data_IF_188348127085
#
_entry.id   IF_188348127085
#
_cell.length_a   1.000
_cell.length_b   1.000
_cell.length_c   1.000
_cell.angle_alpha   90.00
_cell.angle_beta   90.00
_cell.angle_gamma   90.00
#
_symmetry.space_group_name_H-M   'P 1'
#
loop_
_entity.id
_entity.type
_entity.pdbx_description
1 polymer ?
#
# COMPACT_ATOMS: atom_id res chain seq x y z
N UNK A 1 -29.95 -2.66 5.69
CA UNK A 1 -30.02 -1.31 5.15
C UNK A 1 -29.65 -1.05 6.69
N UNK A 2 -28.55 -0.61 6.90
CA UNK A 2 -27.91 -0.26 8.25
C UNK A 2 -27.69 1.43 7.94
N UNK A 3 -28.95 2.30 8.09
CA UNK A 3 -28.83 3.36 7.76
C UNK A 3 -28.90 4.31 9.28
N UNK A 4 -28.35 5.79 9.35
CA UNK A 4 -28.20 6.36 10.24
C UNK A 4 -29.74 6.25 11.20
N UNK A 5 -30.65 6.66 10.51
CA UNK A 5 -32.22 6.39 11.15
C UNK A 5 -32.66 4.82 11.55
N UNK A 6 -32.34 3.69 10.67
CA UNK A 6 -32.82 3.13 11.59
C UNK A 6 -31.78 2.57 12.91
N UNK A 7 -30.55 3.27 12.69
CA UNK A 7 -29.71 2.97 14.19
C UNK A 7 -30.35 3.85 15.34
N UNK A 8 -30.91 4.77 14.79
CA UNK A 8 -30.93 6.02 15.84
C UNK A 8 -32.67 5.85 16.25
N UNK A 9 -33.82 5.00 15.41
CA UNK A 9 -34.59 4.39 16.16
C UNK A 9 -34.39 3.28 17.47
N UNK A 10 -33.57 2.16 16.35
CA UNK A 10 -33.24 1.16 17.23
C UNK A 10 -32.83 1.87 18.77
N UNK A 11 -31.75 2.80 18.93
CA UNK A 11 -31.15 3.01 20.12
C UNK A 11 -31.95 3.91 20.97
N UNK A 12 -32.54 4.67 20.33
CA UNK A 12 -33.62 5.57 21.23
C UNK A 12 -32.77 6.81 21.15
N UNK A 13 -31.85 7.12 20.00
CA UNK A 13 -30.84 8.23 20.44
C UNK A 13 -31.30 9.07 19.52
N UNK A 14 -30.80 10.37 19.22
CA UNK A 14 -31.04 11.74 18.28
C UNK A 14 -30.22 11.51 16.95
N UNK A 15 -30.43 11.26 15.51
CA UNK A 15 -30.05 10.78 14.42
C UNK A 15 -28.45 11.74 14.40
N UNK A 16 -28.31 12.78 14.73
CA UNK A 16 -27.18 14.02 14.47
C UNK A 16 -26.39 12.86 15.66
N UNK A 17 -26.24 12.75 16.69
CA UNK A 17 -25.46 11.56 17.77
C UNK A 17 -25.44 10.28 17.36
N UNK A 18 -26.15 9.60 16.42
CA UNK A 18 -25.89 8.40 15.89
C UNK A 18 -24.46 8.47 14.97
N UNK A 19 -25.08 9.82 14.00
CA UNK A 19 -24.01 10.42 12.83
C UNK A 19 -22.98 10.77 13.54
N UNK A 20 -22.54 11.29 14.34
CA UNK A 20 -21.56 11.85 15.11
C UNK A 20 -20.79 10.59 15.88
N UNK A 21 -21.18 9.71 16.22
CA UNK A 21 -20.78 8.55 16.52
C UNK A 21 -20.03 7.64 15.78
N UNK A 22 -21.04 7.03 14.83
CA UNK A 22 -20.57 6.30 13.21
C UNK A 22 -19.29 7.29 12.69
N UNK A 23 -19.27 8.49 12.24
CA UNK A 23 -17.84 9.24 11.78
C UNK A 23 -17.08 8.81 13.01
N UNK A 24 -16.92 9.19 14.10
CA UNK A 24 -16.06 9.20 15.19
C UNK A 24 -15.36 7.30 14.79
N UNK A 25 -16.13 6.59 15.19
CA UNK A 25 -16.30 5.15 15.20
C UNK A 25 -15.25 4.62 14.05
N UNK A 26 -15.98 5.46 12.85
CA UNK A 26 -15.18 4.76 11.42
C UNK A 26 -13.85 5.32 11.33
N UNK A 27 -13.58 6.88 11.86
CA UNK A 27 -11.98 7.49 12.40
C UNK A 27 -11.53 6.37 12.90
N UNK A 28 -11.81 6.16 14.14
CA UNK A 28 -11.15 5.33 14.87
C UNK A 28 -10.47 4.52 14.18
N UNK A 29 -10.95 3.59 13.49
CA UNK A 29 -11.27 1.80 12.85
C UNK A 29 -10.07 2.49 12.01
N UNK A 30 -10.20 3.44 11.31
CA UNK A 30 -9.40 3.58 9.79
C UNK A 30 -8.18 3.70 10.53
N UNK A 31 -7.77 4.61 11.51
CA UNK A 31 -6.48 5.06 12.21
C UNK A 31 -5.75 3.61 12.66
N UNK A 32 -6.56 2.77 13.25
CA UNK A 32 -6.05 1.38 13.94
C UNK A 32 -5.65 0.31 13.03
N UNK A 33 -6.74 0.83 11.73
CA UNK A 33 -6.24 -0.47 10.42
C UNK A 33 -4.56 0.48 9.58
N UNK A 34 -4.91 1.56 9.64
CA UNK A 34 -3.83 2.10 8.91
C UNK A 34 -2.18 1.49 9.66
N UNK A 35 -2.20 1.58 10.84
CA UNK A 35 -0.99 1.21 11.52
C UNK A 35 -0.87 -0.60 11.04
N UNK A 36 -2.07 -1.04 11.04
CA UNK A 36 -1.49 -2.81 10.67
C UNK A 36 -1.50 -2.86 9.54
N UNK A 37 -1.91 -2.15 8.70
CA UNK A 37 -1.50 -2.03 7.04
C UNK A 37 0.07 -1.21 6.77
N UNK A 38 0.28 -0.72 7.87
CA UNK A 38 1.67 0.19 7.75
C UNK A 38 2.47 -0.98 7.65
N UNK A 39 2.74 -2.06 8.58
CA UNK A 39 3.23 -2.76 9.55
C UNK A 39 3.74 -3.94 7.63
N UNK A 40 2.02 -4.27 7.93
CA UNK A 40 1.78 -5.49 6.70
C UNK A 40 2.73 -5.33 5.45
N UNK A 41 2.18 -3.97 5.08
CA UNK A 41 2.38 -3.34 3.76
C UNK A 41 3.79 -3.61 3.42
N UNK A 42 4.67 -3.15 4.40
CA UNK A 42 6.27 -3.13 4.28
C UNK A 42 6.74 -4.61 3.69
N UNK A 43 6.36 -5.57 4.24
CA UNK A 43 6.73 -6.91 3.89
C UNK A 43 5.76 -7.61 3.32
N UNK A 44 4.71 -7.06 2.69
CA UNK A 44 4.21 -7.69 1.75
C UNK A 44 4.61 -7.32 0.33
N UNK A 45 5.41 -5.62 0.16
CA UNK A 45 5.61 -5.11 -0.86
C UNK A 45 7.63 -4.72 -0.88
N UNK A 46 7.83 -6.02 -0.53
CA UNK A 46 9.38 -6.10 0.01
C UNK A 46 10.39 -5.91 -1.40
N UNK A 47 11.22 -4.47 -1.18
CA UNK A 47 12.09 -4.65 -2.83
C UNK A 47 13.03 -5.74 -2.83
N UNK A 48 12.66 -6.64 -3.82
CA UNK A 48 13.36 -7.84 -4.26
C UNK A 48 14.65 -7.63 -5.13
N UNK A 49 15.52 -6.80 -3.98
CA UNK A 49 16.97 -6.67 -4.19
C UNK A 49 17.66 -7.27 -4.81
N UNK A 50 18.01 -9.01 -4.23
CA UNK A 50 18.38 -9.58 -5.15
C UNK A 50 18.23 -9.91 -6.35
N UNK A 51 16.72 -9.85 -6.48
CA UNK A 51 16.40 -10.73 -8.03
C UNK A 51 17.15 -9.48 -9.08
N UNK A 52 17.06 -7.70 -8.08
CA UNK A 52 17.45 -6.57 -9.26
C UNK A 52 18.86 -6.91 -9.62
N UNK A 53 19.80 -6.85 -8.56
CA UNK A 53 21.17 -7.48 -7.98
C UNK A 53 21.79 -8.75 -9.48
N UNK A 54 21.10 -9.58 -9.81
CA UNK A 54 21.07 -10.67 -11.26
C UNK A 54 20.68 -10.25 -12.08
N UNK A 55 19.86 -9.39 -12.33
CA UNK A 55 19.61 -8.83 -13.31
C UNK A 55 20.87 -7.94 -14.15
N UNK A 56 20.83 -7.03 -13.40
CA UNK A 56 22.34 -5.97 -13.48
C UNK A 56 23.34 -7.13 -13.47
N UNK A 57 23.99 -7.79 -12.55
CA UNK A 57 25.47 -9.00 -12.90
C UNK A 57 24.81 -9.32 -14.68
N UNK A 58 23.85 -9.93 -14.81
CA UNK A 58 23.36 -10.73 -15.97
C UNK A 58 23.75 -9.90 -17.53
N UNK A 59 23.67 -8.20 -17.43
CA UNK A 59 23.75 -7.40 -18.32
C UNK A 59 25.00 -7.06 -18.33
N UNK A 60 25.89 -6.53 -17.27
CA UNK A 60 27.05 -6.32 -17.12
C UNK A 60 27.75 -7.46 -17.55
N UNK A 61 27.65 -8.42 -17.56
CA UNK A 61 28.03 -9.91 -18.05
C UNK A 61 28.08 -9.76 -19.56
N UNK A 62 27.23 -9.87 -20.09
CA UNK A 62 27.23 -9.32 -21.35
C UNK A 62 27.29 -8.44 -22.30
N UNK A 63 27.25 -7.13 -21.41
CA UNK A 63 28.09 -6.39 -22.21
C UNK A 63 29.76 -6.34 -22.29
N UNK A 64 30.29 -6.82 -21.26
CA UNK A 64 31.61 -6.99 -21.26
C UNK A 64 32.13 -8.22 -22.08
N UNK A 65 31.02 -9.34 -22.49
CA UNK A 65 31.16 -10.34 -23.39
C UNK A 65 31.44 -9.58 -24.85
N UNK A 66 30.44 -8.36 -24.83
CA UNK A 66 29.95 -8.21 -26.48
C UNK A 66 31.01 -7.37 -27.13
N UNK A 67 32.54 -7.23 -26.28
CA UNK A 67 33.11 -6.41 -26.54
C UNK A 67 32.98 -4.67 -26.45
N UNK A 68 34.08 -4.03 -27.09
CA UNK A 68 34.10 -2.27 -27.44
C UNK A 68 33.55 -2.43 -28.99
N UNK A 69 32.09 -2.88 -29.29
CA UNK A 69 31.63 -3.08 -30.36
C UNK A 69 30.86 -1.30 -30.59
N UNK A 70 31.70 -0.38 -30.57
CA UNK A 70 31.48 0.97 -30.88
C UNK A 70 32.72 1.52 -30.91
N UNK A 71 33.88 1.53 -31.62
CA UNK A 71 34.91 3.00 -32.04
C UNK A 71 34.34 3.65 -32.90
N UNK A 72 33.72 4.63 -32.54
CA UNK A 72 33.23 5.60 -33.94
C UNK A 72 34.43 5.55 -34.92
N UNK A 73 33.94 5.42 -36.38
CA UNK A 73 34.72 5.35 -37.30
C UNK A 73 36.12 6.77 -37.93
N UNK A 74 36.78 6.65 -37.79
CA UNK A 74 38.36 7.13 -38.59
C UNK A 74 37.52 8.08 -39.36
#
# INVERSE_FOLDING_TARGET
MNTVLDAAQCLALPEPTVRSRHHRARRMLRASLTLDLDMAGRDAFDFRGAQCDRVVAQVLARLTQDGPGDAPDA
#
